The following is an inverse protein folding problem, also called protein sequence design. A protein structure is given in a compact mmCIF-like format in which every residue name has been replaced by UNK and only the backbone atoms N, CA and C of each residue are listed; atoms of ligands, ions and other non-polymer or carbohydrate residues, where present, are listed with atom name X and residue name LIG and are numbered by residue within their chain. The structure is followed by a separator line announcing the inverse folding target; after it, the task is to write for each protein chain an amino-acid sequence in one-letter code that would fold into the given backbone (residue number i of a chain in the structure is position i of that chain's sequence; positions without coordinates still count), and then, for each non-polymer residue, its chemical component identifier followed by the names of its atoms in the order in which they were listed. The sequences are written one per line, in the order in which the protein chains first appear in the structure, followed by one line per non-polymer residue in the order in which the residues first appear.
data_IF_241141826615
#
_entry.id   IF_241141826615
#
_cell.length_a   1.000
_cell.length_b   1.000
_cell.length_c   1.000
_cell.angle_alpha   90.00
_cell.angle_beta   90.00
_cell.angle_gamma   90.00
#
_symmetry.space_group_name_H-M   'P 1'
#
loop_
_entity.id
_entity.type
_entity.pdbx_description
1 polymer ?
#
# COMPACT_ATOMS: atom_id res chain seq x y z
N UNK A 1 11.99 10.23 13.75
CA UNK A 1 11.82 9.51 14.96
C UNK A 1 10.71 10.36 15.43
N UNK A 2 10.05 12.17 15.41
CA UNK A 2 9.23 12.72 15.61
C UNK A 2 7.42 11.99 14.65
N UNK A 3 7.60 11.88 13.58
CA UNK A 3 6.15 11.16 13.03
C UNK A 3 6.05 9.76 13.28
N UNK A 4 6.93 9.05 14.36
CA UNK A 4 6.71 7.60 14.75
C UNK A 4 6.18 7.32 15.81
N UNK A 5 5.82 8.40 16.68
CA UNK A 5 5.30 8.80 17.77
C UNK A 5 3.27 8.77 17.70
N UNK A 6 3.34 9.88 16.49
CA UNK A 6 1.66 10.38 16.22
C UNK A 6 0.90 8.73 15.73
N UNK A 7 1.71 8.10 14.95
CA UNK A 7 1.48 7.14 13.88
C UNK A 7 1.46 5.39 15.17
N UNK A 8 1.80 5.71 16.23
CA UNK A 8 1.85 4.39 17.34
C UNK A 8 0.77 4.68 17.98
N UNK A 9 0.94 6.32 18.42
CA UNK A 9 -0.43 6.93 19.64
C UNK A 9 -1.87 6.53 18.41
N UNK A 10 -2.01 6.53 16.99
CA UNK A 10 -2.65 6.66 16.40
C UNK A 10 -3.27 4.91 16.36
N UNK A 11 -2.31 3.58 16.02
CA UNK A 11 -2.50 2.73 15.93
C UNK A 11 -3.16 2.38 17.43
N UNK A 12 -2.78 2.52 18.31
CA UNK A 12 -3.22 2.39 19.55
C UNK A 12 -4.30 2.73 20.05
N UNK A 13 -4.44 3.91 20.05
CA UNK A 13 -5.90 4.75 19.69
C UNK A 13 -6.95 3.85 18.94
N UNK A 14 -6.77 3.44 17.71
CA UNK A 14 -7.42 2.53 16.93
C UNK A 14 -7.77 1.31 17.19
N UNK A 15 -6.70 0.77 17.88
CA UNK A 15 -6.84 -0.94 18.61
C UNK A 15 -7.61 -0.66 19.61
N UNK A 16 -7.46 0.29 20.36
CA UNK A 16 -8.49 0.36 21.67
C UNK A 16 -10.39 0.42 21.09
N UNK A 17 -10.08 1.35 20.55
CA UNK A 17 -11.50 1.89 19.81
C UNK A 17 -12.13 0.51 19.26
N UNK A 18 -11.36 -0.07 18.44
CA UNK A 18 -11.49 -1.28 18.07
C UNK A 18 -11.88 -2.57 18.71
N UNK A 19 -11.44 -2.64 19.72
CA UNK A 19 -11.72 -3.62 20.81
C UNK A 19 -12.83 -3.47 21.44
N UNK A 20 -12.95 -2.13 22.14
CA UNK A 20 -14.23 -1.34 23.07
C UNK A 20 -15.56 -1.25 22.51
N UNK A 21 -15.32 -0.82 20.75
CA UNK A 21 -16.94 -0.93 19.70
C UNK A 21 -16.81 -2.19 18.70
N UNK A 22 -18.20 -2.60 18.38
CA UNK A 22 -18.56 -2.92 17.40
C UNK A 22 -18.69 -2.28 16.56
N UNK A 23 -17.36 -2.06 15.67
CA UNK A 23 -17.22 -1.64 14.69
C UNK A 23 -18.47 -1.67 13.48
N UNK A 24 -19.64 -0.66 13.63
CA UNK A 24 -20.25 -0.77 12.60
C UNK A 24 -20.03 -0.71 11.32
N UNK A 25 -18.73 0.49 11.19
CA UNK A 25 -18.49 0.62 9.70
C UNK A 25 -17.77 -0.55 8.85
N UNK A 26 -17.15 -1.72 9.48
CA UNK A 26 -16.97 -2.87 8.96
C UNK A 26 -18.14 -3.86 8.51
N UNK A 27 -19.35 -3.61 8.85
CA UNK A 27 -20.67 -4.06 8.56
C UNK A 27 -20.88 -3.44 7.32
N UNK A 28 -21.01 -2.24 7.21
CA UNK A 28 -21.48 -1.19 6.11
C UNK A 28 -20.60 -1.62 4.93
N UNK A 29 -18.98 -1.75 5.70
CA UNK A 29 -18.18 -2.14 4.18
C UNK A 29 -18.42 -3.77 3.56
N UNK A 30 -18.78 -4.60 4.36
CA UNK A 30 -19.47 -5.85 4.08
C UNK A 30 -20.26 -6.03 2.65
N UNK A 31 -21.37 -4.83 3.84
CA UNK A 31 -22.57 -4.45 2.44
C UNK A 31 -22.69 -3.78 1.46
N UNK A 32 -21.28 -2.69 1.10
CA UNK A 32 -21.05 -2.34 -0.01
C UNK A 32 -20.34 -3.29 -0.72
N UNK A 33 -19.26 -3.91 -0.43
CA UNK A 33 -19.12 -5.25 -1.22
C UNK A 33 -19.40 -6.08 -1.78
N UNK A 34 -20.98 -6.44 -1.15
CA UNK A 34 -21.93 -7.20 -1.59
C UNK A 34 -22.41 -6.70 -2.44
N UNK A 35 -22.63 -5.24 -2.52
CA UNK A 35 -23.56 -4.59 -3.73
C UNK A 35 -22.72 -4.53 -4.95
N UNK A 36 -21.39 -4.65 -5.07
CA UNK A 36 -20.53 -4.38 -5.89
C UNK A 36 -20.48 -5.68 -6.72
N UNK A 37 -20.77 -5.88 -7.97
CA UNK A 37 -20.69 -7.06 -9.20
C UNK A 37 -19.55 -8.29 -8.83
N UNK A 38 -19.85 -8.78 -9.14
CA UNK A 38 -19.11 -10.19 -8.81
C UNK A 38 -17.32 -10.01 -9.70
N UNK A 39 -17.44 -9.18 -10.99
CA UNK A 39 -15.88 -9.33 -11.23
C UNK A 39 -15.83 -7.97 -11.32
N UNK A 40 -16.52 -7.18 -10.20
CA UNK A 40 -15.44 -5.81 -10.11
C UNK A 40 -14.05 -5.72 -9.84
N UNK A 41 -13.80 -6.67 -8.90
CA UNK A 41 -12.66 -7.05 -8.19
C UNK A 41 -11.45 -7.02 -9.54
N UNK A 42 -11.69 -7.96 -10.33
CA UNK A 42 -10.77 -7.95 -11.46
C UNK A 42 -10.83 -6.91 -12.44
N UNK A 43 -11.75 -6.17 -12.53
CA UNK A 43 -11.55 -4.92 -13.26
C UNK A 43 -10.61 -3.71 -12.45
N UNK A 44 -11.02 -4.05 -11.34
CA UNK A 44 -10.30 -2.60 -10.05
C UNK A 44 -8.83 -3.10 -9.99
N UNK A 45 -8.03 -4.28 -9.98
CA UNK A 45 -7.03 -5.00 -9.87
C UNK A 45 -6.23 -5.40 -11.56
N UNK A 46 -6.68 -5.39 -12.47
CA UNK A 46 -6.49 -5.02 -13.73
C UNK A 46 -6.41 -3.73 -14.22
N UNK A 47 -6.77 -2.67 -13.57
CA UNK A 47 -6.62 -1.16 -13.74
C UNK A 47 -5.50 -0.53 -12.62
N UNK A 48 -5.26 -1.57 -11.96
CA UNK A 48 -4.01 -1.11 -10.71
C UNK A 48 -3.24 -1.76 -11.56
N UNK A 49 -2.92 -3.02 -11.72
CA UNK A 49 -1.72 -3.56 -12.85
C UNK A 49 -1.47 -2.68 -13.52
N UNK A 50 -2.58 -2.08 -14.83
CA UNK A 50 -1.76 -1.48 -15.79
C UNK A 50 -1.48 -0.15 -15.57
N UNK A 51 -2.29 0.64 -14.54
CA UNK A 51 -1.14 1.77 -13.65
C UNK A 51 0.10 1.68 -13.50
N UNK A 52 0.55 0.48 -12.78
CA UNK A 52 1.66 0.06 -12.27
C UNK A 52 2.63 0.34 -13.25
N UNK A 53 2.35 -0.77 -14.42
CA UNK A 53 2.85 -1.29 -15.69
C UNK A 53 3.18 -0.41 -16.61
N UNK A 54 2.22 0.57 -16.67
CA UNK A 54 2.53 1.73 -17.53
C UNK A 54 2.94 3.01 -17.26
N UNK A 55 3.16 2.91 -15.64
CA UNK A 55 4.05 4.23 -15.29
C UNK A 55 5.54 4.11 -15.12
N UNK A 56 5.85 2.68 -14.87
CA UNK A 56 7.41 1.80 -15.17
C UNK A 56 7.82 1.99 -16.97
N UNK A 57 7.08 1.81 -17.26
CA UNK A 57 7.28 2.02 -18.57
C UNK A 57 7.79 3.08 -18.86
N UNK A 58 6.74 4.37 -18.87
CA UNK A 58 6.89 5.72 -19.06
C UNK A 58 8.60 6.39 -18.13
N UNK A 59 8.89 5.86 -17.04
CA UNK A 59 9.69 6.38 -16.54
C UNK A 59 11.10 5.10 -16.71
N UNK A 60 11.16 4.53 -17.41
CA UNK A 60 12.05 3.90 -18.63
C UNK A 60 12.60 2.57 -16.91
N UNK A 61 12.25 2.11 -16.62
CA UNK A 61 12.22 1.01 -15.45
C UNK A 61 11.92 1.32 -14.09
N UNK A 62 12.95 0.66 -13.25
CA UNK A 62 12.98 0.58 -11.91
C UNK A 62 13.90 1.06 -11.11
N UNK A 63 13.70 2.61 -10.90
CA UNK A 63 14.65 2.99 -10.28
C UNK A 63 15.03 2.49 -8.64
N UNK A 64 14.28 2.14 -7.97
CA UNK A 64 15.17 1.13 -6.94
C UNK A 64 16.11 0.26 -6.87
N UNK A 65 16.19 -0.59 -8.41
CA UNK A 65 16.72 -1.57 -9.02
C UNK A 65 17.79 -0.38 -9.23
N UNK A 66 18.03 0.12 -9.82
CA UNK A 66 19.30 1.52 -10.65
C UNK A 66 19.92 1.66 -9.21
N UNK A 67 18.84 2.20 -7.68
CA UNK A 67 19.54 2.74 -6.65
C UNK A 67 20.31 1.67 -6.02
N UNK A 68 20.04 0.52 -6.05
CA UNK A 68 21.02 -0.46 -5.35
C UNK A 68 22.03 -0.71 -5.79
N UNK A 69 22.47 -0.55 -7.31
CA UNK A 69 23.31 -0.56 -7.68
C UNK A 69 24.52 0.63 -7.52
N UNK A 70 23.98 2.26 -7.03
CA UNK A 70 24.44 2.81 -6.78
C UNK A 70 24.99 3.14 -5.33
N UNK A 71 24.84 2.21 -4.46
CA UNK A 71 25.01 2.72 -3.12
C UNK A 71 24.95 3.71 -2.42
N UNK A 72 25.17 4.86 -3.19
CA UNK A 72 25.24 5.97 -2.39
C UNK A 72 23.78 7.04 -1.78
N UNK A 73 24.02 7.41 -0.97
CA UNK A 73 23.00 8.20 -0.38
C UNK A 73 22.22 9.54 -1.18
N UNK A 74 23.63 10.32 -1.60
CA UNK A 74 23.48 10.93 -2.34
C UNK A 74 22.61 10.76 -3.98
N UNK A 75 23.55 10.05 -4.82
CA UNK A 75 22.83 8.96 -5.97
C UNK A 75 21.64 9.25 -5.75
N UNK A 76 20.89 7.99 -4.18
CA UNK A 76 19.64 8.24 -4.46
C UNK A 76 18.56 8.78 -4.52
N UNK A 77 19.13 10.11 -3.67
CA UNK A 77 18.20 11.41 -3.85
C UNK A 77 17.99 12.13 -5.22
N UNK A 78 19.05 12.35 -5.37
CA UNK A 78 18.72 12.37 -7.21
C UNK A 78 18.48 11.58 -7.99
N UNK A 79 18.29 9.98 -7.86
CA UNK A 79 17.43 9.33 -8.81
C UNK A 79 16.11 9.93 -8.94
N UNK A 80 16.05 9.75 -6.80
CA UNK A 80 14.29 10.38 -6.88
C UNK A 80 13.85 11.50 -7.68
N UNK A 81 14.57 12.54 -7.67
CA UNK A 81 14.72 13.71 -8.32
C UNK A 81 14.36 13.98 -9.47
N UNK A 82 14.77 12.86 -10.16
CA UNK A 82 15.15 12.67 -11.56
C UNK A 82 13.40 11.66 -11.84
N UNK A 83 13.22 10.34 -11.26
CA UNK A 83 11.56 10.36 -11.61
C UNK A 83 10.83 11.25 -11.61
N UNK A 84 10.80 12.03 -10.45
CA UNK A 84 9.80 13.22 -10.16
C UNK A 84 9.47 14.58 -11.63
N UNK A 85 10.82 14.54 -12.16
CA UNK A 85 11.26 15.07 -13.46
C UNK A 85 10.87 14.66 -14.46
N UNK A 86 11.10 13.26 -15.24
CA UNK A 86 10.92 12.84 -16.42
C UNK A 86 9.62 11.87 -16.38
N UNK A 87 8.62 12.02 -15.21
CA UNK A 87 7.61 11.24 -15.52
C UNK A 87 6.51 12.93 -15.88
N UNK A 88 5.65 12.75 -16.41
CA UNK A 88 4.85 13.54 -16.91
C UNK A 88 4.18 14.33 -15.79
N UNK A 89 3.44 14.70 -15.48
CA UNK A 89 2.53 15.57 -14.19
C UNK A 89 1.23 14.78 -14.37
N UNK A 90 0.82 14.27 -14.79
CA UNK A 90 0.00 13.14 -15.45
C UNK A 90 -0.35 11.67 -15.10
N UNK A 91 1.33 11.04 -15.36
CA UNK A 91 1.45 9.69 -15.07
C UNK A 91 2.10 9.67 -13.40
N UNK A 92 2.67 10.93 -12.68
CA UNK A 92 2.74 11.22 -11.58
C UNK A 92 1.39 11.21 -10.75
N UNK A 93 0.27 11.94 -11.13
CA UNK A 93 -0.81 11.98 -10.22
C UNK A 93 -1.62 10.44 -10.24
N UNK A 94 -1.37 9.95 -11.39
CA UNK A 94 -2.20 8.71 -11.34
C UNK A 94 -1.41 7.45 -10.87
N UNK A 95 -0.02 7.45 -10.89
CA UNK A 95 0.71 6.91 -9.90
C UNK A 95 0.55 6.72 -8.89
N UNK A 96 0.44 8.48 -7.93
CA UNK A 96 0.31 8.56 -6.18
C UNK A 96 -1.49 7.79 -6.33
N UNK A 97 -2.31 8.09 -7.10
CA UNK A 97 -3.74 7.83 -7.21
C UNK A 97 -3.83 6.68 -6.96
N UNK A 98 -3.28 5.72 -7.47
CA UNK A 98 -3.18 4.23 -7.53
C UNK A 98 -2.58 3.64 -6.39
N UNK A 99 -1.47 4.48 -6.26
CA UNK A 99 -1.24 3.60 -4.56
C UNK A 99 -1.81 3.77 -3.11
N UNK A 100 -2.57 4.91 -3.30
CA UNK A 100 -3.32 5.47 -2.00
C UNK A 100 -4.61 5.28 -2.03
N UNK A 101 -5.12 5.09 -3.27
CA UNK A 101 -6.61 4.83 -3.43
C UNK A 101 -6.62 3.43 -3.74
N UNK A 102 -6.29 3.34 -5.37
CA UNK A 102 -7.24 2.13 -6.17
C UNK A 102 -6.33 0.89 -5.12
N UNK A 103 -5.15 0.44 -5.09
CA UNK A 103 -4.13 -0.41 -4.82
C UNK A 103 -4.83 -0.91 -3.42
N UNK A 104 -4.94 -0.31 -2.00
CA UNK A 104 -5.58 -0.41 -0.88
C UNK A 104 -7.29 -1.01 -1.12
N UNK A 105 -7.68 -0.19 -1.63
CA UNK A 105 -9.03 -0.48 -2.04
C UNK A 105 -9.28 -1.74 -2.73
N UNK A 106 -8.58 -2.31 -3.72
CA UNK A 106 -8.30 -3.20 -4.15
C UNK A 106 -7.82 -4.66 -3.74
N UNK A 107 -7.25 -4.56 -3.05
CA UNK A 107 -6.58 -5.79 -1.84
C UNK A 107 -7.90 -5.70 -0.49
N UNK A 108 -8.38 -4.68 -0.23
CA UNK A 108 -9.34 -5.12 1.04
C UNK A 108 -10.52 -5.58 -0.13
N UNK A 109 -11.17 -4.82 -1.27
CA UNK A 109 -12.31 -5.88 -2.18
C UNK A 109 -12.28 -7.66 -2.51
N UNK A 110 -11.05 -7.43 -2.67
CA UNK A 110 -10.24 -8.89 -2.91
C UNK A 110 -10.15 -9.98 -1.72
N UNK A 111 -9.26 -9.27 -0.18
CA UNK A 111 -9.85 -9.76 0.88
C UNK A 111 -11.44 -10.56 1.09
N UNK A 112 -11.94 -9.16 1.15
CA UNK A 112 -13.51 -9.28 1.69
C UNK A 112 -14.03 -10.55 0.20
N UNK A 113 -14.20 -10.71 -0.93
CA UNK A 113 -14.30 -11.18 -1.81
C UNK A 113 -13.51 -13.04 -1.28
N UNK A 114 -12.63 -13.31 -0.44
CA UNK A 114 -11.68 -14.16 -0.32
C UNK A 114 -11.06 -14.95 -1.46
N UNK A 115 -10.48 -13.96 -2.36
CA UNK A 115 -9.64 -14.01 -3.55
C UNK A 115 -8.40 -13.89 -3.15
N UNK A 116 -7.67 -14.82 -2.22
CA UNK A 116 -6.51 -15.09 -1.50
C UNK A 116 -5.31 -15.02 -2.52
N UNK A 117 -5.66 -15.41 -3.33
CA UNK A 117 -4.08 -15.78 -4.73
C UNK A 117 -3.95 -14.39 -5.30
N UNK A 118 -5.00 -13.95 -6.11
CA UNK A 118 -5.16 -12.72 -6.49
C UNK A 118 -4.54 -11.57 -5.40
N UNK A 119 -4.87 -11.64 -4.07
CA UNK A 119 -4.74 -10.46 -2.87
C UNK A 119 -2.97 -10.87 -3.00
N UNK A 120 -2.48 -12.02 -2.75
CA UNK A 120 -0.76 -12.20 -2.89
C UNK A 120 -0.35 -12.09 -3.75
N UNK A 121 -0.62 -11.77 -5.01
CA UNK A 121 0.02 -11.41 -6.40
C UNK A 121 0.10 -9.62 -6.25
N UNK A 122 -1.20 -9.74 -6.04
CA UNK A 122 -1.49 -7.99 -5.91
C UNK A 122 -0.71 -7.10 -4.51
N UNK A 123 -0.52 -7.57 -3.40
CA UNK A 123 0.45 -7.41 -2.33
C UNK A 123 1.84 -7.33 -3.44
N UNK A 124 1.99 -8.00 -3.48
CA UNK A 124 3.82 -8.22 -3.78
C UNK A 124 3.93 -7.52 -4.91
N UNK A 125 3.31 -7.23 -6.43
CA UNK A 125 3.14 -5.97 -6.96
C UNK A 125 3.20 -4.83 -6.51
N UNK A 126 2.63 -4.19 -5.61
CA UNK A 126 2.21 -3.56 -4.61
C UNK A 126 3.47 -3.14 -4.20
N UNK A 127 3.99 -4.06 -3.38
CA UNK A 127 5.57 -3.88 -2.66
C UNK A 127 6.84 -3.74 -3.67
N UNK A 128 7.06 -4.50 -4.27
CA UNK A 128 7.90 -3.89 -5.65
C UNK A 128 7.42 -3.00 -6.72
N UNK A 129 6.52 -2.26 -6.61
CA UNK A 129 6.47 -0.95 -6.92
C UNK A 129 6.44 0.34 -6.30
N UNK A 130 6.38 -0.12 -4.30
CA UNK A 130 6.65 0.85 -3.77
C UNK A 130 7.96 0.93 -3.36
N UNK A 131 9.22 0.08 -3.23
CA UNK A 131 10.03 -0.14 -3.45
C UNK A 131 10.91 -0.04 -4.73
N UNK A 132 10.37 0.07 -5.42
CA UNK A 132 11.06 0.67 -7.21
C UNK A 132 10.90 2.15 -7.26
N UNK A 133 9.75 2.52 -6.93
CA UNK A 133 10.06 4.26 -6.42
C UNK A 133 10.61 4.91 -5.05
N UNK A 134 11.03 3.82 -4.54
CA UNK A 134 12.40 4.39 -3.15
C UNK A 134 11.46 5.16 -1.85
N UNK A 135 9.77 5.10 -2.38
CA UNK A 135 9.14 6.11 -1.27
C UNK A 135 9.10 5.09 -0.07
N UNK A 136 9.28 5.86 1.04
CA UNK A 136 9.01 4.90 2.18
C UNK A 136 7.35 4.82 2.91
N UNK A 137 6.46 5.67 2.45
CA UNK A 137 5.26 6.19 2.05
C UNK A 137 4.59 5.09 1.67
N UNK A 138 4.81 4.84 0.62
CA UNK A 138 4.11 4.09 -0.52
C UNK A 138 4.34 2.74 -0.24
N UNK A 139 5.14 2.00 0.59
CA UNK A 139 5.30 0.75 1.65
C UNK A 139 4.42 1.00 2.60
N UNK A 140 4.11 1.66 3.22
CA UNK A 140 2.85 1.84 4.29
C UNK A 140 1.64 1.70 3.82
N UNK A 141 1.24 2.69 2.45
CA UNK A 141 -0.18 2.40 2.06
C UNK A 141 -0.30 1.02 1.30
N UNK A 142 0.39 0.29 1.09
CA UNK A 142 0.52 -0.77 0.70
C UNK A 142 0.04 -2.09 1.93
N UNK A 143 0.68 -2.17 2.98
CA UNK A 143 0.59 -2.42 4.23
C UNK A 143 -0.85 -2.35 4.89
N UNK A 144 -1.16 -1.28 4.85
CA UNK A 144 -2.42 -0.65 5.73
C UNK A 144 -3.77 -1.16 5.53
N UNK A 145 -3.75 -1.94 4.62
CA UNK A 145 -5.04 -2.73 3.95
C UNK A 145 -4.83 -3.97 5.08
N UNK A 146 -3.19 -4.65 5.12
CA UNK A 146 -3.32 -5.99 5.94
C UNK A 146 -3.54 -6.00 7.31
N UNK A 147 -2.97 -4.76 7.63
CA UNK A 147 -2.72 -4.18 9.23
C UNK A 147 -5.00 -3.94 9.77
N UNK A 148 -5.26 -3.25 8.64
CA UNK A 148 -7.00 -3.28 8.84
C UNK A 148 -7.52 -4.52 9.38
N UNK A 149 -7.14 -5.86 8.12
CA UNK A 149 -7.82 -6.81 7.81
C UNK A 149 -7.72 -7.40 8.87
N UNK A 150 -6.35 -7.53 9.59
CA UNK A 150 -6.03 -8.41 10.74
C UNK A 150 -6.96 -7.82 12.33
N UNK A 151 -6.90 -6.11 11.98
CA UNK A 151 -7.28 -5.58 12.67
C UNK A 151 -9.44 -5.96 13.03
N UNK A 152 -9.74 -6.38 12.18
CA UNK A 152 -11.30 -6.41 11.67
C UNK A 152 -11.35 -7.94 11.73
N UNK A 153 -10.41 -8.94 11.90
CA UNK A 153 -10.41 -10.38 12.65
C UNK A 153 -10.10 -10.54 13.81
N UNK A 154 -9.69 -9.34 13.93
CA UNK A 154 -9.62 -9.57 15.61
C UNK A 154 -8.41 -9.96 16.03
N UNK A 155 -7.47 -10.58 15.17
CA UNK A 155 -6.30 -10.61 15.23
C UNK A 155 -4.64 -9.55 15.48
N UNK A 156 -5.28 -8.87 16.67
CA UNK A 156 -4.72 -8.15 17.42
C UNK A 156 -3.08 -8.23 17.50
N UNK A 157 -2.23 -9.53 17.53
CA UNK A 157 -1.29 -9.68 17.66
C UNK A 157 -0.71 -9.81 16.53
N UNK A 158 -0.98 -10.65 15.49
CA UNK A 158 -0.71 -10.09 14.03
C UNK A 158 -0.46 -8.57 13.47
N UNK A 159 -1.01 -8.30 13.77
CA UNK A 159 -1.61 -6.58 13.42
C UNK A 159 -0.62 -6.13 14.02
N UNK A 160 -0.45 -6.08 15.19
CA UNK A 160 0.73 -5.53 15.88
C UNK A 160 1.86 -5.41 15.45
N UNK A 161 2.43 -7.06 14.95
CA UNK A 161 3.63 -7.78 14.36
C UNK A 161 4.07 -6.85 13.09
N UNK A 162 2.82 -6.77 12.13
CA UNK A 162 2.80 -6.06 11.06
C UNK A 162 2.94 -4.84 10.90
N UNK A 163 2.60 -3.99 12.43
CA UNK A 163 2.66 -2.94 12.11
C UNK A 163 4.35 -2.35 13.07
N UNK A 164 5.08 -3.03 13.66
CA UNK A 164 6.16 -2.97 14.10
C UNK A 164 7.50 -3.59 13.33
N UNK A 165 6.96 -4.58 12.37
CA UNK A 165 7.63 -4.77 10.79
C UNK A 165 7.46 -3.89 9.68
N UNK A 166 6.33 -2.93 9.43
CA UNK A 166 6.52 -1.67 8.75
C UNK A 166 7.05 -0.13 9.51
N UNK A 167 7.26 -0.42 10.62
CA UNK A 167 8.28 0.50 11.30
C UNK A 167 9.52 0.83 11.27
N UNK A 168 10.31 -0.60 11.29
CA UNK A 168 11.59 -0.94 11.25
C UNK A 168 11.88 -0.97 9.61
N UNK A 169 11.06 -1.55 8.35
CA UNK A 169 11.42 -1.26 7.02
C UNK A 169 11.40 0.51 7.00
N UNK A 170 10.50 1.07 7.42
CA UNK A 170 10.42 2.55 7.31
C UNK A 170 12.03 3.40 7.68
N UNK A 171 12.26 2.91 8.78
CA UNK A 171 13.52 3.21 9.72
C UNK A 171 14.92 3.05 8.66
N UNK A 172 14.59 1.36 8.48
CA UNK A 172 15.82 1.17 7.42
C UNK A 172 16.27 1.48 6.25
N UNK A 173 15.20 2.11 5.62
CA UNK A 173 14.87 2.48 4.10
C UNK A 173 15.25 4.19 4.30
#
# INVERSE_FOLDING_TARGET
FLFFIPLVLFYFGFTYFAKNKKFKVFSSLNNITNLLPDYSYLILTGICVFLVVGHLIHIGGSPGAKGLAVMDTKGIVELRRNITSEASSLWNYLSSFNIKAILPFSLLLLAFKKKKLLFGILITIGALYAFSLMQKSYILTVLFPIILLSLFYKKYLQSTGLFLICGIVIISL
#
